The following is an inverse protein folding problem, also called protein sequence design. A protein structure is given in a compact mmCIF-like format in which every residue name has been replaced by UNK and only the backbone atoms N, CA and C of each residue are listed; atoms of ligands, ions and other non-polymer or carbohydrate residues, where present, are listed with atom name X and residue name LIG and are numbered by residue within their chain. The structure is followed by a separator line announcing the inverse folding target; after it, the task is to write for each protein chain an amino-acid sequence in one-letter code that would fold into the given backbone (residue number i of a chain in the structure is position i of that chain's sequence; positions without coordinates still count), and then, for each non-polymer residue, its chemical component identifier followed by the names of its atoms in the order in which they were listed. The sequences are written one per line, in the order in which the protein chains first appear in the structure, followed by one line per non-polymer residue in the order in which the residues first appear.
data_IF_728405083590
#
_entry.id   IF_728405083590
#
_cell.length_a   1.000
_cell.length_b   1.000
_cell.length_c   1.000
_cell.angle_alpha   90.00
_cell.angle_beta   90.00
_cell.angle_gamma   90.00
#
_symmetry.space_group_name_H-M   'P 1'
#
loop_
_entity.id
_entity.type
_entity.pdbx_description
1 polymer ?
#
# COMPACT_ATOMS: atom_id res chain seq x y z
N UNK A 1 14.81 -20.31 4.04
CA UNK A 1 15.03 -19.05 5.06
C UNK A 1 14.21 -18.41 5.04
N UNK A 2 13.31 -17.29 5.94
CA UNK A 2 12.21 -16.78 6.02
C UNK A 2 12.51 -14.87 5.71
N UNK A 3 12.21 -14.21 5.26
CA UNK A 3 12.70 -13.03 4.89
C UNK A 3 12.01 -12.17 5.91
N UNK A 4 12.79 -11.06 7.11
CA UNK A 4 11.60 -10.29 8.04
C UNK A 4 11.03 -9.44 7.03
N UNK A 5 9.36 -9.15 7.63
CA UNK A 5 8.27 -8.19 7.28
C UNK A 5 9.20 -6.69 7.66
N UNK A 6 9.05 -5.64 6.59
CA UNK A 6 9.42 -4.48 6.95
C UNK A 6 8.20 -3.65 7.92
N UNK A 7 9.03 -3.58 9.12
CA UNK A 7 7.84 -2.39 9.46
C UNK A 7 7.81 -0.96 9.27
N UNK A 8 7.17 -0.34 8.78
CA UNK A 8 6.56 0.75 7.84
C UNK A 8 5.87 1.57 8.94
N UNK A 9 6.72 3.11 9.37
CA UNK A 9 5.94 3.51 10.16
C UNK A 9 5.82 4.81 9.13
N UNK A 10 4.39 5.02 9.18
CA UNK A 10 3.77 5.99 8.81
C UNK A 10 3.99 7.28 9.20
N UNK A 11 4.44 8.56 8.89
CA UNK A 11 4.58 9.64 9.43
C UNK A 11 3.46 10.93 8.44
N UNK A 12 2.93 10.87 9.03
CA UNK A 12 1.83 11.66 8.03
C UNK A 12 2.07 13.31 8.12
N UNK A 13 2.49 14.10 7.10
CA UNK A 13 2.48 15.22 6.72
C UNK A 13 1.79 15.01 5.51
N UNK A 14 0.69 16.42 5.52
CA UNK A 14 0.49 17.28 4.08
C UNK A 14 -1.16 17.61 4.32
N UNK A 15 -0.71 18.96 3.55
CA UNK A 15 -1.87 20.22 4.30
C UNK A 15 -2.21 20.13 2.59
N UNK A 16 -3.86 21.02 2.54
CA UNK A 16 -4.66 21.88 1.81
C UNK A 16 -5.36 21.64 0.13
N UNK A 17 -6.17 21.31 0.06
CA UNK A 17 -6.80 21.17 -0.90
C UNK A 17 -6.40 20.16 -1.88
N UNK A 18 -7.53 18.73 -2.42
CA UNK A 18 -7.57 18.14 -3.03
C UNK A 18 -6.80 17.01 -2.43
N UNK A 19 -5.90 17.28 -1.82
CA UNK A 19 -5.31 16.08 -0.50
C UNK A 19 -6.08 15.67 0.09
N UNK A 20 -7.41 15.83 0.28
CA UNK A 20 -8.38 15.15 1.29
C UNK A 20 -8.98 13.73 0.49
N UNK A 21 -8.92 13.63 -1.12
CA UNK A 21 -9.30 12.73 -0.98
C UNK A 21 -8.57 11.73 -1.87
N UNK A 22 -6.90 11.62 -2.30
CA UNK A 22 -5.46 11.37 -2.32
C UNK A 22 -5.82 10.92 -0.75
N UNK A 23 -5.54 11.22 -0.17
CA UNK A 23 -5.47 10.64 1.13
C UNK A 23 -6.75 9.83 1.69
N UNK A 24 -7.85 9.90 1.61
CA UNK A 24 -8.47 8.83 1.46
C UNK A 24 -8.55 7.56 0.84
N UNK A 25 -7.79 7.67 0.14
CA UNK A 25 -7.67 6.60 -1.45
C UNK A 25 -6.19 5.68 -0.76
N UNK A 26 -4.97 6.47 0.03
CA UNK A 26 -4.10 5.71 0.58
C UNK A 26 -4.85 5.12 1.90
N UNK A 27 -5.54 5.89 2.61
CA UNK A 27 -5.71 5.56 3.63
C UNK A 27 -6.53 3.76 3.41
N UNK A 28 -7.40 3.54 1.83
CA UNK A 28 -8.15 2.98 1.93
C UNK A 28 -7.01 1.61 1.33
N UNK A 29 -6.44 1.90 0.72
CA UNK A 29 -5.41 1.17 0.35
C UNK A 29 -4.34 0.34 0.93
N UNK A 30 -3.95 1.55 1.98
CA UNK A 30 -3.12 0.84 3.48
C UNK A 30 -4.00 -0.74 3.78
N UNK A 31 -5.42 0.05 4.31
CA UNK A 31 -6.59 -0.63 5.17
C UNK A 31 -6.19 -2.32 4.60
N UNK A 32 -6.39 -2.24 2.72
CA UNK A 32 -6.76 -3.57 2.22
C UNK A 32 -5.65 -4.14 2.05
N UNK A 33 -4.43 -3.20 1.63
CA UNK A 33 -2.90 -4.07 1.89
C UNK A 33 -2.70 -4.96 3.96
N UNK A 34 -2.70 -4.46 4.49
CA UNK A 34 -2.86 -4.95 6.36
C UNK A 34 -4.13 -5.85 5.94
N UNK A 35 -4.98 -6.28 5.66
CA UNK A 35 -6.03 -7.40 5.68
C UNK A 35 -5.89 -8.42 4.66
N UNK A 36 -5.10 -7.73 3.68
CA UNK A 36 -4.09 -9.34 2.82
C UNK A 36 -3.27 -9.81 3.57
N UNK A 37 -2.21 -8.97 4.14
CA UNK A 37 -1.25 -9.69 4.82
C UNK A 37 -1.20 -10.39 5.66
N UNK A 38 -2.80 -10.28 6.75
CA UNK A 38 -3.31 -10.99 7.54
C UNK A 38 -4.20 -12.31 7.11
N UNK A 39 -4.49 -12.44 5.68
CA UNK A 39 -4.97 -13.26 5.07
C UNK A 39 -3.93 -14.21 4.70
N UNK A 40 -2.18 -13.73 3.96
CA UNK A 40 -1.18 -14.70 3.73
C UNK A 40 -0.58 -15.06 4.89
N UNK A 41 -0.98 -14.58 5.99
CA UNK A 41 -0.50 -16.25 7.49
C UNK A 41 -1.49 -16.72 7.34
N UNK A 42 -2.53 -16.79 7.11
CA UNK A 42 -3.49 -17.84 7.05
C UNK A 42 -3.71 -19.00 6.10
N UNK A 43 -3.44 -18.05 5.08
CA UNK A 43 -3.56 -18.97 3.61
C UNK A 43 -3.24 -20.29 3.78
N UNK A 44 -3.98 -21.67 3.41
CA UNK A 44 -3.97 -23.02 3.23
C UNK A 44 -3.29 -23.36 2.47
N UNK A 45 -2.77 -22.77 1.02
CA UNK A 45 -2.64 -23.42 -0.54
C UNK A 45 -1.71 -22.31 -0.99
N UNK A 46 -0.75 -23.16 -1.34
CA UNK A 46 -0.02 -22.04 -2.48
C UNK A 46 -0.45 -21.27 -2.98
N UNK A 47 -1.63 -21.83 -4.03
CA UNK A 47 -2.14 -20.75 -5.00
C UNK A 47 -3.18 -19.80 -4.37
N UNK A 48 -3.37 -19.92 -2.97
CA UNK A 48 -4.05 -18.69 -2.33
C UNK A 48 -2.75 -17.28 -2.17
N UNK A 49 -2.00 -17.70 -1.41
CA UNK A 49 -0.50 -17.61 -1.51
C UNK A 49 -0.34 -16.67 -2.42
N UNK A 50 -0.32 -17.52 -3.60
CA UNK A 50 0.16 -16.53 -5.25
C UNK A 50 -0.81 -15.41 -5.10
N UNK A 51 -2.32 -15.33 -5.28
CA UNK A 51 -2.79 -14.71 -5.70
C UNK A 51 -3.06 -13.68 -4.37
N UNK A 52 -3.18 -13.70 -3.06
CA UNK A 52 -2.81 -12.64 -2.13
C UNK A 52 -1.54 -11.67 -2.18
N UNK A 53 -0.47 -12.78 -2.44
CA UNK A 53 0.55 -11.89 -3.05
C UNK A 53 0.53 -10.94 -4.42
N UNK A 54 0.61 -11.31 -5.36
CA UNK A 54 -0.11 -10.75 -6.76
C UNK A 54 -0.93 -9.45 -6.54
N UNK A 55 -1.98 -9.65 -5.51
CA UNK A 55 -2.97 -8.25 -5.39
C UNK A 55 -2.12 -7.24 -4.17
N UNK A 56 -1.41 -7.38 -3.25
CA UNK A 56 -0.43 -6.88 -2.29
C UNK A 56 0.66 -6.21 -3.48
N UNK A 57 1.20 -6.95 -4.22
CA UNK A 57 2.18 -6.14 -5.43
C UNK A 57 0.99 -5.34 -5.81
N UNK A 58 0.15 -5.14 -6.65
CA UNK A 58 -1.15 -4.59 -7.62
C UNK A 58 -1.05 -3.31 -6.52
N UNK A 59 -1.41 -2.92 -5.10
CA UNK A 59 -1.34 -2.33 -3.98
C UNK A 59 -0.40 -1.27 -4.02
N UNK A 60 0.84 -2.07 -3.89
CA UNK A 60 2.25 -1.72 -3.40
C UNK A 60 2.55 -0.49 -4.91
N UNK A 61 2.20 -0.91 -6.03
CA UNK A 61 2.17 -0.34 -7.17
C UNK A 61 1.70 1.18 -7.31
N UNK A 62 0.08 0.68 -7.12
CA UNK A 62 -0.76 1.88 -6.73
C UNK A 62 -0.47 3.27 -5.71
N UNK A 63 0.38 2.42 -4.63
CA UNK A 63 0.54 3.37 -3.66
C UNK A 63 2.02 4.27 -3.68
N UNK A 64 3.06 3.47 -4.40
CA UNK A 64 3.96 3.92 -5.47
C UNK A 64 3.93 5.17 -5.80
N UNK A 65 2.62 5.31 -6.99
CA UNK A 65 2.42 6.24 -7.94
C UNK A 65 1.79 7.17 -7.15
N UNK A 66 1.28 6.87 -6.01
CA UNK A 66 0.49 8.57 -5.26
C UNK A 66 1.52 8.75 -4.37
N UNK A 67 2.71 8.14 -4.36
CA UNK A 67 3.69 8.46 -3.27
C UNK A 67 4.97 9.36 -4.07
N UNK A 68 4.58 9.50 -5.22
CA UNK A 68 5.80 9.74 -6.13
C UNK A 68 4.98 11.73 -6.14
N UNK A 69 6.18 12.47 -5.58
CA UNK A 69 5.45 13.82 -6.06
C UNK A 69 5.42 14.32 -7.64
N UNK A 70 3.96 14.89 -7.56
CA UNK A 70 3.87 15.09 -8.56
C UNK A 70 4.91 15.79 -9.52
N UNK A 71 5.01 15.65 -11.04
CA UNK A 71 5.80 17.10 -11.23
C UNK A 71 6.11 18.36 -10.81
N UNK A 72 6.64 18.61 -9.88
CA UNK A 72 6.98 19.08 -9.07
C UNK A 72 6.53 20.56 -10.42
N UNK A 73 5.63 21.45 -10.35
CA UNK A 73 5.31 22.50 -11.65
C UNK A 73 6.25 23.22 -11.48
N UNK A 74 7.45 23.24 -12.55
CA UNK A 74 8.52 23.50 -12.44
C UNK A 74 7.66 25.07 -13.39
N UNK A 75 7.76 26.25 -12.58
CA UNK A 75 7.45 27.46 -12.96
C UNK A 75 6.47 28.42 -11.74
#
# INVERSE_FOLDING_TARGET
MRAPVPTIRIASIFASGDGGAVSTVIENLLSRKQKLVEQLEKAPSVEDRDKIEHQLEQINTALDFLDRPGPRGGE
#
